data_IF_046393014445
#
_entry.id   IF_046393014445
#
_cell.length_a   1.000
_cell.length_b   1.000
_cell.length_c   1.000
_cell.angle_alpha   90.00
_cell.angle_beta   90.00
_cell.angle_gamma   90.00
#
_symmetry.space_group_name_H-M   'P 1'
#
loop_
_entity.id
_entity.type
_entity.pdbx_description
1 polymer ?
#
# COMPACT_ATOMS: atom_id res chain seq x y z
N UNK A 1 33.99 3.07 -14.72
CA UNK A 1 32.53 2.83 -15.31
C UNK A 1 32.39 1.76 -14.17
N UNK A 2 30.76 2.55 -13.66
CA UNK A 2 29.92 1.38 -12.45
C UNK A 2 30.07 2.64 -11.10
N UNK A 3 29.28 3.48 -10.65
CA UNK A 3 28.78 4.06 -9.75
C UNK A 3 28.27 3.06 -8.92
N UNK A 4 28.54 3.27 -7.36
CA UNK A 4 27.42 2.95 -6.40
C UNK A 4 26.47 3.57 -5.82
N UNK A 5 25.28 3.23 -5.67
CA UNK A 5 24.25 3.37 -5.02
C UNK A 5 23.69 4.53 -4.18
N UNK A 6 22.94 5.25 -4.39
CA UNK A 6 22.97 6.70 -2.81
C UNK A 6 22.21 5.81 -1.92
N UNK A 7 22.06 6.10 -1.17
CA UNK A 7 20.73 6.16 0.02
C UNK A 7 19.86 7.55 0.14
N UNK A 8 18.83 7.19 -0.47
CA UNK A 8 17.47 7.82 -0.21
C UNK A 8 16.85 8.19 1.41
N UNK A 9 16.89 9.27 1.96
CA UNK A 9 16.56 9.60 2.75
C UNK A 9 15.18 10.32 2.11
N UNK A 10 13.45 10.14 1.96
CA UNK A 10 12.86 10.50 2.78
C UNK A 10 12.83 12.09 2.58
N UNK A 11 13.02 12.76 1.50
CA UNK A 11 12.75 14.64 1.86
C UNK A 11 11.51 14.58 1.53
N UNK A 12 10.15 15.36 1.88
CA UNK A 12 8.96 15.96 1.11
C UNK A 12 9.38 17.31 0.71
N UNK A 13 10.38 17.26 -0.62
CA UNK A 13 10.89 18.63 -1.74
C UNK A 13 9.44 18.17 -2.30
N UNK A 14 8.69 19.36 -2.11
CA UNK A 14 7.65 20.20 -3.04
C UNK A 14 8.27 20.08 -4.66
N UNK A 15 7.85 19.29 -5.11
CA UNK A 15 8.41 19.53 -7.00
C UNK A 15 7.78 20.62 -7.39
N UNK A 16 7.85 22.21 -7.87
CA UNK A 16 7.45 22.82 -8.26
C UNK A 16 6.69 22.33 -9.57
N UNK A 17 5.49 22.68 -9.41
CA UNK A 17 5.08 22.41 -10.45
C UNK A 17 5.08 23.20 -11.90
N UNK A 18 4.84 22.47 -13.01
CA UNK A 18 5.19 23.18 -14.35
C UNK A 18 3.61 24.15 -14.77
N UNK A 19 4.54 25.37 -14.36
CA UNK A 19 3.21 26.26 -15.47
C UNK A 19 2.35 26.04 -15.84
N UNK A 20 1.96 25.22 -16.83
CA UNK A 20 1.42 25.45 -18.26
C UNK A 20 0.19 24.53 -17.86
N UNK A 21 -0.22 23.54 -16.43
CA UNK A 21 -0.80 22.49 -16.49
C UNK A 21 -1.66 22.88 -15.23
N UNK A 22 -1.87 24.36 -14.90
CA UNK A 22 -3.14 25.01 -13.59
C UNK A 22 -3.69 24.47 -13.89
N UNK A 23 -5.07 24.19 -14.84
CA UNK A 23 -6.32 23.85 -15.17
C UNK A 23 -5.92 22.10 -14.19
N UNK A 24 -5.55 21.17 -14.85
CA UNK A 24 -5.14 20.04 -14.12
C UNK A 24 -5.18 19.83 -12.94
N UNK A 25 -4.15 20.68 -12.29
CA UNK A 25 -3.70 20.86 -10.74
C UNK A 25 -4.86 21.40 -10.06
N UNK A 26 -5.17 22.42 -10.51
CA UNK A 26 -6.84 23.12 -10.05
C UNK A 26 -7.63 21.67 -9.62
N UNK A 27 -8.43 20.73 -10.91
CA UNK A 27 -8.98 20.31 -10.91
C UNK A 27 -8.75 19.28 -9.89
N UNK A 28 -7.83 18.54 -9.36
CA UNK A 28 -7.40 17.55 -8.51
C UNK A 28 -7.22 17.87 -7.58
N UNK A 29 -7.00 18.73 -7.49
CA UNK A 29 -6.95 19.64 -5.99
C UNK A 29 -8.51 19.88 -5.48
N UNK A 30 -9.51 20.85 -6.24
CA UNK A 30 -10.57 20.30 -6.20
C UNK A 30 -11.49 19.85 -5.76
N UNK A 31 -11.01 18.08 -6.47
CA UNK A 31 -11.66 16.70 -6.08
C UNK A 31 -11.35 16.15 -4.75
N UNK A 32 -10.12 16.76 -4.82
CA UNK A 32 -9.64 15.84 -3.24
C UNK A 32 -10.18 16.73 -1.83
N UNK A 33 -10.15 18.06 -2.20
CA UNK A 33 -10.50 18.70 -1.07
C UNK A 33 -12.50 18.36 -1.18
N UNK A 34 -12.80 18.40 -2.35
CA UNK A 34 -14.58 18.32 -2.11
C UNK A 34 -14.81 16.97 -1.32
N UNK A 35 -13.88 15.99 -0.69
CA UNK A 35 -13.92 15.13 0.24
C UNK A 35 -14.79 15.13 1.87
N UNK A 36 -15.01 16.76 2.03
CA UNK A 36 -15.44 17.10 2.87
C UNK A 36 -17.27 17.64 3.40
N UNK A 37 -17.32 18.04 2.31
CA UNK A 37 -18.86 19.04 1.77
C UNK A 37 -19.78 18.15 1.23
N UNK A 38 -19.59 17.05 0.18
CA UNK A 38 -20.88 16.75 -0.61
C UNK A 38 -21.16 15.55 0.21
N UNK A 39 -22.23 16.25 1.63
CA UNK A 39 -23.49 15.24 1.81
C UNK A 39 -24.36 15.00 0.88
N UNK A 40 -24.04 14.44 -0.37
CA UNK A 40 -25.51 13.89 -0.78
C UNK A 40 -26.25 12.98 -0.12
N UNK A 41 -27.11 13.20 0.71
CA UNK A 41 -27.93 12.08 1.13
C UNK A 41 -28.00 10.96 0.11
N UNK A 42 -27.98 9.71 1.08
CA UNK A 42 -28.73 9.03 1.02
C UNK A 42 -29.03 7.76 -0.59
N UNK A 43 -28.23 6.94 -1.54
CA UNK A 43 -28.73 6.20 -2.07
C UNK A 43 -28.37 4.81 -1.33
N UNK A 44 -28.99 4.09 -0.90
CA UNK A 44 -28.35 2.49 -0.50
C UNK A 44 -27.74 1.45 -1.46
N UNK A 45 -26.84 0.90 -0.85
CA UNK A 45 -26.09 -0.69 -1.69
C UNK A 45 -27.69 -1.28 -2.85
N UNK A 46 -28.76 -1.41 -1.79
CA UNK A 46 -29.94 -2.11 -2.36
C UNK A 46 -30.31 -1.27 -4.10
N UNK A 47 -30.53 -0.15 -3.81
CA UNK A 47 -31.72 1.02 -4.69
C UNK A 47 -30.58 1.09 -5.88
N UNK A 48 -28.92 0.91 -6.08
CA UNK A 48 -28.23 0.79 -7.34
C UNK A 48 -27.89 -0.35 -7.53
N UNK A 49 -28.19 -1.52 -7.00
CA UNK A 49 -27.96 -3.03 -7.62
C UNK A 49 -29.15 -2.65 -8.88
N UNK A 50 -30.21 -2.82 -8.03
CA UNK A 50 -31.72 -2.99 -8.25
C UNK A 50 -32.06 -1.97 -9.78
N UNK A 51 -31.20 -0.26 -9.71
CA UNK A 51 -30.81 0.30 -10.73
C UNK A 51 -30.10 0.16 -11.61
N UNK A 52 -28.81 -0.74 -11.59
CA UNK A 52 -28.22 -1.45 -12.60
C UNK A 52 -28.86 -2.60 -13.20
N UNK A 53 -29.64 -3.42 -12.57
CA UNK A 53 -30.64 -4.04 -13.07
C UNK A 53 -31.60 -3.61 -14.25
N UNK A 54 -32.28 -2.87 -13.70
CA UNK A 54 -33.13 -1.83 -14.33
C UNK A 54 -33.03 -1.25 -15.37
N UNK A 55 -31.96 -0.57 -15.41
CA UNK A 55 -31.08 0.12 -16.52
C UNK A 55 -30.63 -0.89 -17.69
N UNK A 56 -30.02 -2.11 -17.22
CA UNK A 56 -30.11 -3.59 -18.40
C UNK A 56 -31.66 -3.72 -18.90
N UNK A 57 -32.51 -4.01 -17.90
CA UNK A 57 -33.79 -4.07 -18.43
C UNK A 57 -34.46 -3.34 -19.50
N UNK A 58 -34.01 -1.92 -18.84
CA UNK A 58 -34.80 -1.14 -19.80
C UNK A 58 -34.19 -0.94 -21.31
N UNK A 59 -32.25 -1.09 -21.21
CA UNK A 59 -31.52 -0.89 -22.46
C UNK A 59 -32.30 -2.34 -23.58
N UNK A 60 -32.56 -3.74 -22.55
CA UNK A 60 -32.93 -4.74 -23.11
C UNK A 60 -34.24 -4.55 -23.57
N UNK A 61 -34.98 -3.84 -23.21
CA UNK A 61 -36.59 -3.66 -23.81
C UNK A 61 -36.42 -2.37 -24.36
N UNK A 62 -35.88 -1.68 -24.32
CA UNK A 62 -35.16 -0.44 -25.84
C UNK A 62 -35.07 -1.23 -26.99
N UNK A 63 -34.02 -2.12 -27.08
CA UNK A 63 -33.81 -2.77 -27.86
C UNK A 63 -35.03 -3.58 -28.41
N UNK A 64 -35.60 -4.36 -27.68
CA UNK A 64 -36.79 -4.99 -28.40
C UNK A 64 -37.70 -3.68 -28.85
N UNK A 65 -37.69 -3.07 -28.41
CA UNK A 65 -39.08 -1.68 -28.74
C UNK A 65 -38.47 -1.34 -29.86
N UNK A 66 -37.28 -1.29 -30.59
CA UNK A 66 -36.50 -0.48 -31.80
C UNK A 66 -36.98 -1.44 -33.06
N UNK A 67 -36.47 -3.08 -32.27
CA UNK A 67 -37.14 -4.13 -33.35
C UNK A 67 -38.27 -4.61 -33.53
N UNK A 68 -39.15 -3.84 -33.41
CA UNK A 68 -40.57 -3.84 -33.13
C UNK A 68 -41.44 -2.84 -34.03
N UNK A 69 -40.52 -2.12 -34.14
CA UNK A 69 -41.52 -1.19 -35.01
C UNK A 69 -41.08 -1.03 -36.44
N UNK A 70 -41.54 -1.05 -37.32
CA UNK A 70 -41.96 -1.28 -38.95
C UNK A 70 -41.93 0.35 -39.38
N UNK A 71 -42.32 0.95 -38.71
CA UNK A 71 -42.10 2.21 -39.38
C UNK A 71 -41.79 3.63 -38.32
N UNK A 72 -40.81 3.97 -38.35
CA UNK A 72 -40.61 4.28 -37.44
C UNK A 72 -40.12 6.11 -37.29
N UNK A 73 -40.90 6.94 -37.36
CA UNK A 73 -39.91 8.41 -37.19
C UNK A 73 -38.67 8.71 -36.81
N UNK A 74 -38.09 9.70 -37.81
CA UNK A 74 -36.62 9.91 -37.31
C UNK A 74 -36.16 10.19 -35.73
N UNK A 75 -37.24 10.95 -35.37
CA UNK A 75 -36.95 11.73 -34.34
C UNK A 75 -37.43 10.40 -32.60
N UNK A 76 -37.88 10.00 -33.58
CA UNK A 76 -38.07 8.39 -31.88
C UNK A 76 -37.14 8.01 -31.94
N UNK A 77 -36.35 7.47 -33.15
CA UNK A 77 -35.26 7.08 -33.56
C UNK A 77 -33.73 7.29 -32.48
N UNK A 78 -33.47 8.35 -32.60
CA UNK A 78 -32.33 9.21 -32.34
C UNK A 78 -32.40 9.47 -30.81
N UNK A 79 -34.03 9.33 -29.99
CA UNK A 79 -34.35 9.38 -28.88
C UNK A 79 -33.97 7.88 -28.25
N UNK A 80 -33.99 6.41 -28.71
CA UNK A 80 -33.80 5.42 -28.41
C UNK A 80 -32.59 5.42 -28.29
N UNK A 81 -31.89 5.38 -29.30
CA UNK A 81 -29.94 5.56 -29.61
C UNK A 81 -29.76 6.49 -28.66
N UNK A 82 -30.17 7.51 -28.29
CA UNK A 82 -29.53 8.54 -27.61
C UNK A 82 -29.45 8.04 -25.87
N UNK A 83 -30.69 7.50 -25.35
CA UNK A 83 -30.81 6.85 -24.01
C UNK A 83 -30.49 5.98 -24.33
N UNK A 84 -29.96 4.66 -25.16
CA UNK A 84 -29.16 3.42 -24.68
C UNK A 84 -27.59 3.88 -24.74
N UNK A 85 -27.55 4.78 -25.01
CA UNK A 85 -26.10 5.44 -25.10
C UNK A 85 -25.50 5.83 -23.52
N UNK A 86 -26.46 6.77 -23.33
CA UNK A 86 -26.72 7.10 -22.08
C UNK A 86 -26.10 6.08 -21.37
N UNK A 87 -26.89 4.95 -20.95
CA UNK A 87 -27.24 3.84 -20.60
C UNK A 87 -25.36 3.34 -20.83
N UNK A 88 -25.41 2.65 -21.42
CA UNK A 88 -23.79 2.46 -22.39
C UNK A 88 -22.70 3.04 -21.24
N UNK A 89 -22.60 4.60 -21.71
CA UNK A 89 -21.59 5.56 -21.36
C UNK A 89 -21.97 5.45 -19.38
N UNK A 90 -22.83 5.43 -18.54
CA UNK A 90 -22.92 4.97 -17.21
C UNK A 90 -21.97 3.67 -16.88
N UNK A 91 -22.25 2.52 -18.07
CA UNK A 91 -21.28 1.31 -17.90
C UNK A 91 -20.10 1.44 -17.91
N UNK A 92 -19.80 2.27 -18.60
CA UNK A 92 -18.53 2.50 -19.27
C UNK A 92 -17.53 3.36 -18.48
N UNK A 93 -18.27 4.34 -17.72
CA UNK A 93 -18.03 5.08 -16.77
C UNK A 93 -17.24 4.49 -15.54
N UNK A 94 -18.21 3.40 -15.26
CA UNK A 94 -18.29 2.24 -14.26
C UNK A 94 -17.01 1.21 -14.41
N UNK A 95 -16.74 0.87 -15.34
CA UNK A 95 -15.81 0.23 -15.66
C UNK A 95 -14.44 1.00 -15.32
N UNK A 96 -14.48 2.01 -16.37
CA UNK A 96 -13.03 2.61 -16.34
C UNK A 96 -12.49 3.47 -14.97
N UNK A 97 -13.62 3.83 -14.34
CA UNK A 97 -13.40 3.76 -12.92
C UNK A 97 -12.52 3.15 -11.54
N UNK A 98 -13.21 1.82 -12.19
CA UNK A 98 -12.63 0.54 -11.63
C UNK A 98 -11.56 0.06 -12.28
N UNK A 99 -11.23 0.49 -13.42
CA UNK A 99 -9.91 -0.19 -14.19
C UNK A 99 -8.56 0.85 -13.52
N UNK A 100 -8.94 2.61 -13.28
CA UNK A 100 -8.14 3.23 -12.67
C UNK A 100 -7.89 3.15 -11.42
N UNK A 101 -8.75 2.57 -10.40
CA UNK A 101 -8.10 2.33 -9.33
C UNK A 101 -7.60 1.33 -9.10
N UNK A 102 -7.80 0.23 -9.45
CA UNK A 102 -7.22 -1.04 -10.18
C UNK A 102 -6.24 -0.65 -9.97
N UNK A 103 -5.54 -0.01 -10.46
CA UNK A 103 -4.36 0.38 -11.18
C UNK A 103 -3.64 -1.30 -12.36
N UNK A 104 -2.21 -1.47 -12.05
CA UNK A 104 -1.62 -2.96 -12.49
C UNK A 104 -2.18 -3.87 -11.75
N UNK A 105 -2.53 -3.84 -11.02
CA UNK A 105 -2.75 -4.86 -9.78
C UNK A 105 -3.29 -6.51 -10.87
N UNK A 106 -2.83 -7.72 -10.43
CA UNK A 106 -3.43 -9.10 -10.51
C UNK A 106 -4.66 -8.95 -9.98
N UNK A 107 -5.92 -8.96 -11.02
CA UNK A 107 -7.20 -8.88 -10.69
C UNK A 107 -7.84 -11.04 -10.47
N UNK A 108 -8.34 -11.58 -9.79
CA UNK A 108 -8.74 -12.42 -10.22
C UNK A 108 -10.19 -12.74 -10.92
N UNK A 109 -10.18 -12.94 -12.07
CA UNK A 109 -11.15 -13.28 -13.03
C UNK A 109 -12.02 -14.45 -13.50
N UNK A 110 -11.92 -15.58 -12.54
CA UNK A 110 -12.41 -16.93 -13.04
C UNK A 110 -13.73 -17.41 -12.08
N UNK A 111 -14.34 -18.09 -12.37
CA UNK A 111 -15.16 -19.30 -12.00
C UNK A 111 -16.36 -17.93 -11.53
N UNK A 112 -16.67 -16.73 -12.23
CA UNK A 112 -17.79 -15.79 -11.72
C UNK A 112 -17.50 -14.50 -10.56
N UNK A 113 -15.85 -14.78 -10.79
CA UNK A 113 -15.44 -13.58 -9.60
C UNK A 113 -15.02 -12.89 -10.09
N UNK A 114 -14.52 -11.40 -10.34
CA UNK A 114 -13.96 -10.18 -10.77
C UNK A 114 -13.36 -9.75 -9.28
N UNK A 115 -12.43 -9.91 -8.74
CA UNK A 115 -12.16 -9.15 -7.58
C UNK A 115 -10.31 -8.91 -7.62
N UNK A 116 -9.74 -7.79 -6.89
CA UNK A 116 -8.76 -7.12 -6.88
C UNK A 116 -8.02 -8.27 -5.28
N UNK A 117 -7.79 -9.34 -5.75
CA UNK A 117 -7.47 -10.73 -4.88
C UNK A 117 -6.22 -11.24 -6.02
N UNK A 118 -5.11 -11.73 -5.40
CA UNK A 118 -3.97 -12.60 -5.68
C UNK A 118 -3.43 -13.52 -4.70
N UNK A 119 -3.46 -14.91 -5.63
CA UNK A 119 -3.07 -15.75 -4.77
C UNK A 119 -0.65 -15.61 -4.40
N UNK A 120 -0.66 -14.99 -3.61
CA UNK A 120 1.01 -14.85 -3.94
C UNK A 120 1.47 -16.06 -3.31
N UNK A 121 1.20 -17.07 -3.11
CA UNK A 121 1.23 -19.05 -3.02
C UNK A 121 -0.24 -19.41 -2.92
N UNK A 122 -0.21 -20.94 -3.02
CA UNK A 122 -1.42 -21.43 -3.26
C UNK A 122 -2.53 -21.35 -1.47
N UNK A 123 -1.47 -21.13 -0.22
CA UNK A 123 -2.04 -20.66 0.89
C UNK A 123 -1.99 -19.47 1.34
N UNK A 124 -1.60 -18.11 0.36
CA UNK A 124 -1.41 -16.94 1.41
C UNK A 124 -2.03 -15.82 0.05
N UNK A 125 -3.26 -15.05 0.60
CA UNK A 125 -4.05 -14.31 -0.79
C UNK A 125 -3.80 -12.93 -0.43
N UNK A 126 -3.52 -11.98 -0.73
CA UNK A 126 -3.38 -10.42 -1.08
C UNK A 126 -4.43 -9.93 -1.72
N UNK A 127 -5.21 -9.32 -0.84
CA UNK A 127 -6.64 -8.47 -1.57
C UNK A 127 -6.26 -7.15 -1.25
N UNK A 128 -7.42 -6.57 -1.80
CA UNK A 128 -7.79 -5.24 -1.24
C UNK A 128 -9.07 -4.99 -0.32
N UNK A 129 -9.35 -4.04 0.52
CA UNK A 129 -10.46 -3.66 1.18
C UNK A 129 -11.71 -4.33 0.82
N UNK A 130 -12.19 -5.20 1.58
CA UNK A 130 -13.26 -6.01 2.02
C UNK A 130 -13.95 -4.47 2.02
N UNK A 131 -14.99 -3.99 0.95
CA UNK A 131 -16.22 -2.89 1.57
C UNK A 131 -17.67 -2.65 1.64
N UNK A 132 -18.31 -1.75 2.06
CA UNK A 132 -19.51 -2.00 2.00
C UNK A 132 -19.81 -0.88 1.51
N UNK A 133 -21.42 -0.72 1.29
CA UNK A 133 -22.39 0.78 0.81
C UNK A 133 -20.97 1.27 -0.36
N UNK A 134 -20.78 2.42 -0.46
CA UNK A 134 -20.65 3.44 -1.55
C UNK A 134 -19.08 2.91 -1.83
N UNK A 135 -18.28 2.47 -1.44
CA UNK A 135 -16.86 1.96 -1.40
C UNK A 135 -16.80 0.70 -2.33
N UNK A 136 -17.76 -0.46 -2.37
CA UNK A 136 -18.07 -1.34 -3.08
C UNK A 136 -18.26 -1.25 -4.29
N UNK A 137 -18.27 -0.13 -5.05
CA UNK A 137 -18.44 0.43 -6.51
C UNK A 137 -16.90 0.45 -7.36
N UNK A 138 -15.92 0.64 -6.25
CA UNK A 138 -14.28 0.67 -6.88
C UNK A 138 -13.61 -0.52 -6.07
N UNK A 139 -13.88 -1.20 -5.05
CA UNK A 139 -13.08 -1.86 -3.69
C UNK A 139 -13.66 -3.18 -4.46
N UNK A 140 -13.42 -4.05 -3.44
CA UNK A 140 -14.17 -5.55 -3.57
C UNK A 140 -15.25 -5.64 -2.94
N UNK A 141 -16.16 -5.56 -2.90
CA UNK A 141 -17.78 -5.54 -2.40
C UNK A 141 -17.57 -7.29 -1.35
N UNK A 142 -17.30 -6.43 0.35
CA UNK A 142 -17.40 -7.46 1.18
C UNK A 142 -18.36 -8.61 0.85
N UNK A 143 -19.16 -9.24 0.28
CA UNK A 143 -20.33 -10.10 -0.11
C UNK A 143 -19.29 -11.31 -1.23
N UNK A 144 -19.12 -10.33 -2.14
CA UNK A 144 -18.34 -11.26 -3.12
C UNK A 144 -17.50 -11.81 -2.21
N UNK A 145 -16.39 -10.99 -1.70
CA UNK A 145 -15.68 -11.72 -0.85
C UNK A 145 -15.65 -12.80 -0.27
N UNK A 146 -16.61 -12.72 0.23
CA UNK A 146 -17.04 -13.63 1.80
C UNK A 146 -17.68 -14.53 0.77
N UNK A 147 -18.30 -15.10 -0.67
CA UNK A 147 -19.27 -16.15 -1.07
C UNK A 147 -17.40 -16.43 -1.60
N UNK A 148 -16.56 -15.66 -2.15
CA UNK A 148 -15.78 -16.35 -2.52
C UNK A 148 -14.86 -17.43 -1.77
N UNK A 149 -14.14 -16.64 -0.72
CA UNK A 149 -13.62 -17.46 0.61
C UNK A 149 -14.62 -18.54 0.88
N UNK A 150 -15.79 -18.70 0.95
CA UNK A 150 -17.18 -19.68 1.79
C UNK A 150 -17.04 -20.92 0.35
N UNK A 151 -16.78 -20.12 -0.85
CA UNK A 151 -17.04 -21.14 -2.06
C UNK A 151 -15.72 -21.76 -2.21
N UNK A 152 -14.32 -21.51 -2.24
CA UNK A 152 -13.25 -21.93 -2.66
C UNK A 152 -12.32 -22.49 -0.88
N UNK A 153 -13.06 -22.25 0.04
CA UNK A 153 -11.75 -22.21 1.06
C UNK A 153 -12.98 -22.56 2.76
N UNK A 154 -13.90 -22.95 2.64
CA UNK A 154 -14.97 -23.03 3.23
C UNK A 154 -14.52 -23.36 4.68
N UNK A 155 -14.43 -23.37 5.41
CA UNK A 155 -13.94 -23.46 6.97
C UNK A 155 -12.57 -23.18 7.14
N UNK A 156 -11.59 -23.20 6.18
CA UNK A 156 -10.02 -22.83 6.49
C UNK A 156 -9.42 -21.45 6.25
N UNK A 157 -10.56 -20.70 5.58
CA UNK A 157 -9.36 -19.90 5.86
C UNK A 157 -9.77 -18.47 7.14
N UNK A 158 -8.62 -17.31 7.01
CA UNK A 158 -8.45 -16.48 8.21
C UNK A 158 -8.10 -15.41 7.61
N UNK A 159 -8.98 -14.56 8.11
CA UNK A 159 -8.51 -12.73 7.32
C UNK A 159 -7.97 -11.92 7.79
N UNK A 160 -6.94 -11.37 7.71
CA UNK A 160 -6.05 -9.94 8.21
C UNK A 160 -6.21 -9.13 7.71
N UNK A 161 -6.90 -7.80 8.52
CA UNK A 161 -7.61 -6.81 8.53
C UNK A 161 -6.35 -5.84 8.86
N UNK A 162 -5.47 -5.46 7.95
CA UNK A 162 -3.97 -4.58 8.72
C UNK A 162 -4.38 -3.01 8.23
N UNK A 163 -6.02 -2.37 8.38
CA UNK A 163 -6.09 -1.24 8.55
C UNK A 163 -6.24 -0.70 9.70
N UNK A 164 -6.03 0.38 10.17
CA UNK A 164 -5.64 1.33 11.61
C UNK A 164 -7.32 1.78 11.59
N UNK A 165 -7.09 2.48 10.08
CA UNK A 165 -8.85 3.48 9.88
C UNK A 165 -10.26 2.94 9.68
N UNK A 166 -9.86 1.60 9.63
CA UNK A 166 -11.25 1.00 9.13
C UNK A 166 -11.56 -0.67 9.69
N UNK A 167 -12.55 -0.84 9.67
CA UNK A 167 -12.98 -2.50 9.77
C UNK A 167 -14.31 -2.74 9.24
N UNK A 168 -14.92 -3.66 9.55
CA UNK A 168 -16.03 -4.06 8.81
C UNK A 168 -16.82 -5.19 9.70
N UNK A 169 -17.91 -5.44 10.04
CA UNK A 169 -18.42 -6.65 10.61
C UNK A 169 -17.87 -8.02 10.17
N UNK A 170 -16.82 -8.19 11.37
CA UNK A 170 -16.32 -9.77 11.13
C UNK A 170 -17.30 -11.30 10.97
N UNK A 171 -18.78 -10.85 11.00
CA UNK A 171 -19.67 -11.59 11.26
C UNK A 171 -19.90 -12.24 9.64
N UNK A 172 -19.19 -11.45 8.51
CA UNK A 172 -18.90 -11.90 6.92
C UNK A 172 -18.06 -13.06 6.72
N UNK A 173 -17.15 -13.11 7.57
CA UNK A 173 -16.11 -13.59 7.91
C UNK A 173 -16.13 -14.97 8.96
N UNK A 174 -17.35 -15.20 9.20
CA UNK A 174 -17.49 -16.02 10.34
C UNK A 174 -16.64 -15.96 11.50
N UNK A 175 -17.03 -14.50 11.99
CA UNK A 175 -15.72 -14.03 13.46
C UNK A 175 -14.36 -14.89 13.10
N UNK A 176 -14.11 -15.04 11.93
CA UNK A 176 -12.48 -15.32 11.79
C UNK A 176 -11.83 -14.42 11.33
N UNK A 177 -11.60 -13.14 11.48
CA UNK A 177 -10.79 -12.08 11.08
C UNK A 177 -10.28 -11.78 12.62
N UNK A 178 -8.82 -11.25 11.94
CA UNK A 178 -7.69 -10.68 13.37
C UNK A 178 -7.59 -9.26 12.27
N UNK A 179 -6.93 -8.03 13.78
CA UNK A 179 -6.52 -7.12 13.30
C UNK A 179 -5.31 -6.32 13.82
N UNK A 180 -4.36 -6.12 12.85
CA UNK A 180 -3.47 -5.47 13.15
C UNK A 180 -3.56 -4.06 13.14
N UNK A 181 -2.86 -3.38 13.51
CA UNK A 181 -3.27 -1.70 13.25
C UNK A 181 -2.38 -1.37 12.62
N UNK A 182 -1.66 -1.03 11.33
CA UNK A 182 -1.32 -0.11 10.48
C UNK A 182 -1.13 0.87 10.33
N UNK A 183 -0.85 1.96 10.51
CA UNK A 183 -1.34 3.10 10.19
C UNK A 183 -1.07 3.12 8.74
N UNK A 184 -1.35 3.86 7.36
CA UNK A 184 -1.06 4.25 5.96
C UNK A 184 0.05 4.48 5.99
N UNK A 185 0.77 3.99 5.17
CA UNK A 185 2.22 4.28 4.56
C UNK A 185 2.99 4.17 5.92
N UNK A 186 3.22 3.71 7.01
CA UNK A 186 3.82 3.23 8.18
C UNK A 186 3.82 1.56 7.90
N UNK A 187 4.48 1.42 8.96
CA UNK A 187 5.25 0.14 9.65
C UNK A 187 4.86 -0.21 10.86
N UNK A 188 4.40 -1.62 11.04
CA UNK A 188 3.97 -2.19 12.35
C UNK A 188 5.10 -2.27 13.55
N UNK A 189 4.54 -2.51 14.76
CA UNK A 189 5.74 -2.52 15.60
C UNK A 189 6.24 -3.78 15.46
N UNK A 190 7.75 -3.86 15.86
CA UNK A 190 8.38 -5.32 15.66
C UNK A 190 7.60 -6.43 16.81
N UNK A 191 7.15 -6.17 17.85
CA UNK A 191 6.18 -7.16 18.75
C UNK A 191 5.38 -6.98 17.78
N UNK A 192 4.12 -6.29 17.17
CA UNK A 192 3.15 -7.05 16.48
C UNK A 192 3.48 -8.02 15.24
N UNK A 193 4.85 -7.55 15.05
CA UNK A 193 4.39 -8.38 13.39
C UNK A 193 5.35 -10.21 14.53
N UNK A 194 5.83 -10.30 15.45
CA UNK A 194 5.69 -11.29 16.11
C UNK A 194 4.16 -11.82 16.39
N UNK A 195 3.67 -10.97 17.07
CA UNK A 195 2.31 -11.72 17.95
C UNK A 195 1.41 -12.02 16.29
N UNK A 196 1.88 -11.27 15.36
CA UNK A 196 1.03 -11.80 13.81
C UNK A 196 1.29 -13.16 13.27
N UNK A 197 2.81 -13.18 13.55
CA UNK A 197 3.36 -14.55 12.97
C UNK A 197 3.13 -15.49 13.76
N UNK A 198 2.68 -15.71 15.17
CA UNK A 198 3.12 -16.83 16.46
C UNK A 198 1.16 -17.22 15.86
N UNK A 199 0.60 -15.82 15.10
CA UNK A 199 -1.00 -16.55 15.24
C UNK A 199 -1.44 -16.94 13.76
N UNK A 200 -0.28 -16.49 12.89
CA UNK A 200 -0.68 -16.83 11.71
C UNK A 200 -0.04 -18.65 11.98
N UNK A 201 0.83 -18.47 12.29
CA UNK A 201 2.09 -20.15 11.97
C UNK A 201 1.03 -21.22 13.02
N UNK A 202 0.22 -20.90 14.31
CA UNK A 202 -0.99 -21.38 14.99
C UNK A 202 -1.91 -22.07 14.00
N UNK A 203 -2.34 -20.84 13.23
CA UNK A 203 -3.58 -21.03 12.19
C UNK A 203 -3.14 -21.85 11.31
N UNK A 204 -2.16 -21.96 10.56
CA UNK A 204 -1.44 -22.50 9.20
C UNK A 204 -1.06 -24.07 9.64
N UNK A 205 -0.88 -24.00 10.64
CA UNK A 205 -0.33 -26.08 11.60
C UNK A 205 -1.29 -26.16 11.94
N UNK A 206 -2.39 -25.69 12.31
CA UNK A 206 -4.31 -26.26 12.69
C UNK A 206 -4.66 -27.60 11.51
N UNK A 207 -4.53 -27.07 9.87
CA UNK A 207 -4.79 -28.12 9.39
C UNK A 207 -4.06 -27.47 7.79
N UNK A 208 -3.38 -28.33 7.46
CA UNK A 208 -2.90 -28.19 5.56
C UNK A 208 -3.56 -27.52 4.89
N UNK A 209 -4.89 -27.47 4.73
CA UNK A 209 -5.99 -26.80 3.79
C UNK A 209 -6.42 -25.43 4.06
N UNK A 210 -5.31 -24.99 5.38
CA UNK A 210 -6.09 -23.63 6.04
C UNK A 210 -5.08 -22.42 5.35
N UNK A 211 -5.63 -21.68 4.79
CA UNK A 211 -5.16 -20.00 3.85
C UNK A 211 -5.47 -19.36 4.72
N UNK A 212 -4.61 -18.29 4.71
CA UNK A 212 -5.26 -16.70 4.89
C UNK A 212 -5.05 -15.98 3.61
N UNK A 213 -5.58 -14.82 4.21
CA UNK A 213 -6.31 -13.87 3.36
C UNK A 213 -5.99 -12.49 4.16
N UNK A 214 -5.06 -11.39 3.24
CA UNK A 214 -4.05 -10.47 3.99
C UNK A 214 -4.42 -9.72 3.35
N UNK A 215 -5.36 -8.17 3.79
CA UNK A 215 -5.93 -7.04 3.27
C UNK A 215 -5.41 -5.61 4.08
N UNK A 216 -5.13 -4.84 3.27
CA UNK A 216 -4.70 -3.47 3.99
C UNK A 216 -6.43 -2.52 2.85
N UNK A 217 -5.87 -0.81 3.36
CA UNK A 217 -6.67 -0.19 1.89
C UNK A 217 -6.26 -0.90 0.24
N UNK A 218 -5.46 -0.95 -0.23
CA UNK A 218 -4.85 -1.36 -1.37
C UNK A 218 -4.55 -2.47 -2.14
N UNK A 219 -4.00 -3.55 -0.65
CA UNK A 219 -3.27 -4.72 -0.82
C UNK A 219 -1.95 -4.45 -1.78
N UNK A 220 -1.27 -3.80 -0.99
CA UNK A 220 -0.21 -3.09 -1.57
C UNK A 220 1.03 -3.08 -0.25
N UNK A 221 1.12 -1.86 0.01
CA UNK A 221 2.82 -1.91 1.11
C UNK A 221 2.05 -2.40 2.40
N UNK A 222 1.41 -2.30 3.18
CA UNK A 222 1.11 -3.02 4.32
C UNK A 222 1.42 -4.14 4.40
N UNK A 223 0.07 -4.75 3.10
CA UNK A 223 -0.19 -6.40 2.52
C UNK A 223 1.62 -6.94 2.37
N UNK A 224 2.17 -6.60 1.91
CA UNK A 224 3.30 -7.31 1.28
C UNK A 224 3.78 -7.23 2.49
N UNK A 225 4.33 -6.32 3.69
CA UNK A 225 5.21 -6.22 4.46
C UNK A 225 4.36 -7.24 5.52
N UNK A 226 3.56 -8.11 5.57
CA UNK A 226 2.55 -8.78 6.53
C UNK A 226 3.30 -9.89 5.42
N UNK A 227 2.62 -10.23 4.59
CA UNK A 227 3.00 -11.64 3.33
C UNK A 227 4.61 -11.53 3.74
N UNK A 228 5.37 -10.58 3.36
CA UNK A 228 7.25 -11.19 2.81
C UNK A 228 7.56 -11.27 4.83
N UNK A 229 6.96 -10.87 5.65
CA UNK A 229 7.01 -11.72 7.11
C UNK A 229 6.84 -12.66 7.14
N UNK A 230 6.08 -13.59 6.66
CA UNK A 230 5.22 -14.50 7.06
C UNK A 230 6.20 -15.82 6.01
N UNK A 231 5.94 -15.34 4.92
CA UNK A 231 7.07 -16.11 3.88
C UNK A 231 8.62 -16.44 4.34
N UNK A 232 9.14 -15.25 4.91
CA UNK A 232 10.37 -15.73 5.86
C UNK A 232 9.85 -16.54 6.91
N UNK A 233 8.97 -16.35 7.95
CA UNK A 233 8.96 -17.09 8.90
C UNK A 233 8.58 -18.12 8.50
N UNK A 234 7.19 -18.52 7.57
CA UNK A 234 7.77 -20.01 7.45
C UNK A 234 8.24 -20.76 6.30
N UNK A 235 9.55 -20.07 6.73
CA UNK A 235 10.74 -20.92 5.59
C UNK A 235 10.90 -20.71 3.99
N UNK A 236 9.74 -20.10 3.82
CA UNK A 236 9.69 -20.29 1.92
C UNK A 236 10.62 -19.45 1.11
N UNK A 237 10.95 -18.01 2.31
CA UNK A 237 11.93 -17.59 1.86
C UNK A 237 13.60 -17.08 2.97
N UNK A 238 14.84 -17.60 2.54
CA UNK A 238 16.09 -16.69 3.60
C UNK A 238 16.12 -15.58 3.77
N UNK A 239 16.29 -14.86 2.27
CA UNK A 239 16.23 -13.23 2.69
C UNK A 239 15.04 -12.89 2.08
N UNK A 240 14.76 -11.44 3.08
CA UNK A 240 13.79 -10.54 3.14
C UNK A 240 13.61 -9.60 1.24
N UNK A 241 15.12 -9.67 0.72
CA UNK A 241 14.77 -8.68 -0.63
C UNK A 241 14.30 -9.73 -1.22
N UNK A 242 14.31 -11.32 -1.54
CA UNK A 242 14.17 -11.81 -2.46
C UNK A 242 12.23 -12.50 -2.38
N UNK A 243 12.05 -12.00 -0.99
CA UNK A 243 10.64 -12.34 -0.54
C UNK A 243 10.06 -11.19 -1.09
N UNK A 244 10.31 -9.79 -0.66
CA UNK A 244 9.78 -8.86 -1.26
C UNK A 244 10.22 -8.25 -2.78
N UNK A 245 11.01 -8.72 -3.82
CA UNK A 245 10.69 -9.06 -5.31
C UNK A 245 9.77 -10.05 -5.82
N UNK A 246 9.41 -11.33 -5.10
CA UNK A 246 8.76 -12.38 -5.29
C UNK A 246 7.31 -11.48 -4.93
N UNK A 247 6.45 -10.89 -4.27
CA UNK A 247 5.55 -10.44 -3.94
C UNK A 247 5.31 -9.37 -5.09
N UNK A 248 6.54 -8.66 -5.33
CA UNK A 248 6.01 -7.25 -6.01
C UNK A 248 5.75 -8.16 -7.48
N UNK A 249 6.35 -9.26 -8.17
CA UNK A 249 6.19 -9.89 -9.44
C UNK A 249 4.99 -10.33 -9.42
N UNK A 250 4.00 -11.20 -8.32
CA UNK A 250 3.46 -11.58 -7.96
C UNK A 250 1.94 -10.73 -7.69
N UNK A 251 1.70 -9.63 -7.49
CA UNK A 251 1.10 -8.37 -7.62
C UNK A 251 1.00 -7.90 -8.22
N UNK A 252 2.29 -7.33 -9.64
CA UNK A 252 2.32 -6.56 -10.19
C UNK A 252 1.81 -7.15 -11.56
N UNK A 253 0.78 -6.74 -12.63
CA UNK A 253 0.58 -7.38 -13.21
C UNK A 253 1.64 -6.17 -14.63
N UNK A 254 2.72 -7.01 -15.03
CA UNK A 254 3.45 -6.14 -16.06
C UNK A 254 2.98 -6.15 -17.36
N UNK A 255 1.63 -7.00 -17.72
CA UNK A 255 1.48 -6.75 -18.99
C UNK A 255 0.42 -5.40 -19.23
N UNK A 256 0.14 -4.73 -18.05
CA UNK A 256 -1.10 -3.43 -18.33
C UNK A 256 -0.25 -2.16 -17.73
N UNK A 257 1.30 -1.91 -16.90
CA UNK A 257 2.17 -1.26 -17.28
C UNK A 257 3.36 -1.83 -15.97
N UNK A 258 3.81 -1.25 -16.60
CA UNK A 258 5.94 -0.94 -15.80
C UNK A 258 5.81 -0.54 -14.20
N UNK A 259 4.63 0.35 -13.71
CA UNK A 259 4.55 0.50 -12.46
C UNK A 259 4.59 -0.97 -11.28
N UNK A 260 5.79 -0.99 -10.74
CA UNK A 260 5.73 -1.73 -9.54
C UNK A 260 5.01 -1.52 -8.41
N UNK A 261 3.93 -2.63 -8.28
CA UNK A 261 2.95 -2.92 -7.31
C UNK A 261 3.67 -3.68 -6.02
N UNK A 262 4.86 -3.81 -5.48
CA UNK A 262 5.33 -4.49 -4.48
C UNK A 262 5.17 -3.53 -2.96
N UNK A 263 5.90 -3.58 -2.44
CA UNK A 263 6.37 -2.91 -0.93
C UNK A 263 6.98 -1.43 -1.62
N UNK A 264 5.91 -0.30 -0.85
CA UNK A 264 5.99 0.79 -1.20
C UNK A 264 6.93 1.88 -0.73
N UNK A 265 7.38 1.43 0.16
CA UNK A 265 8.14 2.62 1.36
C UNK A 265 9.80 1.97 1.79
N UNK A 266 10.22 2.53 1.86
CA UNK A 266 11.69 2.20 1.93
C UNK A 266 11.77 1.63 3.75
N UNK A 267 11.17 2.02 4.53
CA UNK A 267 10.72 1.97 5.64
C UNK A 267 10.02 0.25 5.89
N UNK A 268 8.88 0.06 4.78
CA UNK A 268 8.43 -1.15 4.78
C UNK A 268 9.54 -2.32 4.59
N UNK A 269 10.28 -1.76 3.90
CA UNK A 269 11.30 -2.90 2.92
C UNK A 269 12.30 -3.48 4.32
N UNK A 270 12.26 -2.51 4.93
CA UNK A 270 13.34 -2.50 5.96
C UNK A 270 12.92 -3.43 7.09
N UNK A 271 11.44 -3.52 7.41
CA UNK A 271 11.27 -4.02 8.79
C UNK A 271 10.85 -5.18 7.92
N UNK A 272 10.93 -5.83 7.09
CA UNK A 272 11.14 -7.09 6.58
C UNK A 272 12.01 -7.50 7.03
N UNK A 273 12.94 -7.07 6.27
CA UNK A 273 14.52 -7.57 7.16
C UNK A 273 14.84 -7.63 8.21
N UNK A 274 14.18 -6.56 9.29
CA UNK A 274 14.51 -6.35 10.75
C UNK A 274 13.82 -8.04 11.40
N UNK A 275 12.43 -8.61 10.35
CA UNK A 275 11.97 -9.58 11.16
C UNK A 275 12.91 -11.01 10.81
N UNK A 276 13.48 -10.18 9.74
CA UNK A 276 14.60 -11.67 9.07
C UNK A 276 15.95 -12.21 10.26
N UNK A 277 16.10 -10.80 10.74
CA UNK A 277 16.88 -10.87 11.58
C UNK A 277 16.35 -11.49 13.15
N UNK A 278 15.39 -11.00 13.32
CA UNK A 278 14.54 -11.74 14.37
C UNK A 278 14.17 -13.13 14.59
N UNK A 279 14.19 -13.91 13.36
CA UNK A 279 14.08 -14.92 13.39
C UNK A 279 15.40 -15.90 13.02
N UNK A 280 16.41 -15.48 12.42
CA UNK A 280 17.64 -15.69 12.09
C UNK A 280 19.07 -15.80 13.50
N UNK A 281 18.72 -14.91 13.91
CA UNK A 281 19.30 -14.37 15.36
C UNK A 281 19.14 -14.10 16.42
N UNK A 282 17.62 -13.64 16.84
CA UNK A 282 17.04 -13.94 17.76
C UNK A 282 16.02 -14.64 18.17
N UNK A 283 15.73 -15.96 17.50
CA UNK A 283 14.79 -17.50 17.56
C UNK A 283 13.55 -16.85 17.52
N UNK A 284 13.04 -15.92 16.51
CA UNK A 284 12.08 -14.97 17.28
C UNK A 284 11.31 -14.41 17.95
N UNK A 285 11.93 -13.66 18.60
CA UNK A 285 12.39 -12.78 19.56
C UNK A 285 12.42 -11.51 19.09
N UNK A 286 11.63 -10.44 20.55
CA UNK A 286 12.50 -9.49 20.42
C UNK A 286 13.99 -9.27 20.40
N UNK A 287 14.92 -7.80 20.09
CA UNK A 287 15.94 -7.89 20.50
C UNK A 287 16.09 -7.30 21.83
N UNK A 288 17.74 -7.22 22.36
CA UNK A 288 17.47 -5.91 23.41
C UNK A 288 16.83 -4.88 23.51
N UNK A 289 16.62 -4.02 24.02
CA UNK A 289 16.02 -2.52 23.93
C UNK A 289 17.76 -1.73 24.32
N UNK A 290 17.83 -0.74 23.55
CA UNK A 290 18.97 0.24 23.23
C UNK A 290 18.69 1.65 23.35
N UNK A 291 18.75 1.99 24.40
CA UNK A 291 18.77 3.50 24.73
C UNK A 291 19.42 4.33 24.33
N UNK A 292 19.65 5.38 23.27
CA UNK A 292 20.21 5.72 21.75
C UNK A 292 19.73 7.28 22.23
N UNK A 293 21.03 8.58 22.25
CA UNK A 293 20.50 10.22 22.03
C UNK A 293 20.78 10.20 20.94
N UNK A 294 19.71 11.11 20.01
CA UNK A 294 19.56 11.72 18.94
C UNK A 294 20.75 13.08 18.97
N UNK A 295 22.22 12.86 18.86
CA UNK A 295 23.21 13.82 18.92
C UNK A 295 23.03 14.77 17.73
N UNK A 296 23.05 14.20 16.20
CA UNK A 296 23.16 14.94 15.21
C UNK A 296 22.28 14.14 14.09
N UNK A 297 21.85 15.02 13.21
CA UNK A 297 21.47 14.82 11.83
C UNK A 297 21.92 15.05 10.48
N UNK A 298 22.69 14.63 9.89
CA UNK A 298 23.28 15.22 8.49
C UNK A 298 22.68 15.04 7.11
N UNK A 299 22.01 16.04 6.96
CA UNK A 299 21.28 15.54 5.63
C UNK A 299 22.84 15.90 4.28
N UNK A 300 22.75 15.22 3.21
CA UNK A 300 23.78 15.67 2.01
C UNK A 300 22.97 15.40 0.71
N UNK A 301 23.64 16.70 0.40
CA UNK A 301 23.74 16.92 -1.27
C UNK A 301 21.98 18.00 -1.20
N UNK A 302 22.15 18.99 -0.02
CA UNK A 302 20.96 19.66 0.53
C UNK A 302 20.50 21.00 -0.16
N UNK A 303 21.81 21.35 -1.63
CA UNK A 303 21.39 22.63 -2.78
C UNK A 303 19.98 22.36 -3.30
N UNK A 304 19.33 21.13 -3.53
CA UNK A 304 18.35 20.85 -4.28
C UNK A 304 17.10 20.84 -3.91
N UNK A 305 17.00 21.19 -2.85
CA UNK A 305 15.76 20.75 -1.54
C UNK A 305 15.38 21.88 -1.43
N UNK A 306 14.10 21.94 -0.99
CA UNK A 306 13.54 23.36 -0.65
C UNK A 306 14.57 24.33 -0.61
N UNK A 307 14.68 25.60 0.56
CA UNK A 307 15.79 26.16 -0.03
C UNK A 307 17.12 26.23 -0.43
N UNK A 308 17.69 24.90 -0.11
CA UNK A 308 19.16 24.39 -0.92
C UNK A 308 20.14 24.84 0.38
N UNK A 309 19.85 25.14 2.13
CA UNK A 309 20.87 25.42 3.10
C UNK A 309 19.66 24.65 3.90
N UNK A 310 18.68 23.92 4.15
CA UNK A 310 18.05 23.17 5.30
C UNK A 310 16.93 24.39 6.35
N UNK A 311 17.26 26.14 5.98
CA UNK A 311 16.66 26.47 6.94
C UNK A 311 15.27 26.47 7.53
N UNK A 312 14.48 26.11 5.85
CA UNK A 312 13.11 25.72 5.83
C UNK A 312 13.04 24.31 6.29
N UNK A 313 13.61 23.64 6.65
CA UNK A 313 13.03 22.22 7.62
C UNK A 313 12.82 22.00 8.80
N UNK A 314 11.90 21.48 9.11
CA UNK A 314 11.52 21.07 10.58
C UNK A 314 11.62 19.66 10.75
N UNK A 315 12.07 19.23 11.77
CA UNK A 315 12.48 17.63 12.16
C UNK A 315 11.74 17.36 13.85
N UNK A 316 10.49 16.30 13.17
CA UNK A 316 9.86 15.74 14.50
C UNK A 316 10.23 14.33 14.48
N UNK A 317 10.57 14.08 15.85
CA UNK A 317 10.90 12.67 16.38
C UNK A 317 9.28 11.99 16.93
N UNK A 318 9.17 10.73 16.64
CA UNK A 318 8.01 10.31 17.35
C UNK A 318 8.42 9.31 17.88
N UNK A 319 7.78 9.01 19.04
CA UNK A 319 7.94 7.69 19.62
C UNK A 319 6.48 7.29 20.64
N UNK A 320 6.13 5.94 19.78
CA UNK A 320 5.07 5.33 20.37
C UNK A 320 3.43 6.17 19.79
N UNK A 321 3.80 6.68 18.24
CA UNK A 321 2.86 7.78 18.45
C UNK A 321 2.63 9.57 19.24
N UNK A 322 3.94 9.44 20.11
CA UNK A 322 3.88 10.65 20.42
C UNK A 322 5.20 11.03 20.02
N UNK A 323 5.06 12.46 20.04
CA UNK A 323 5.80 13.66 19.52
C UNK A 323 6.88 14.18 20.63
N UNK A 324 7.80 13.51 20.53
CA UNK A 324 8.97 13.34 22.05
C UNK A 324 10.06 14.45 21.57
N UNK A 325 10.13 15.16 20.22
CA UNK A 325 11.16 16.24 20.24
C UNK A 325 10.72 16.81 18.61
N UNK A 326 11.08 18.35 18.94
CA UNK A 326 11.00 18.83 17.86
C UNK A 326 11.98 20.17 17.25
N UNK A 327 12.64 19.81 16.24
CA UNK A 327 13.20 21.17 15.62
C UNK A 327 12.82 21.97 14.62
N UNK A 328 13.02 23.04 14.76
CA UNK A 328 12.56 24.29 13.64
C UNK A 328 13.82 24.78 12.93
N UNK A 329 14.43 24.71 11.78
CA UNK A 329 15.65 24.84 11.52
C UNK A 329 15.64 26.22 11.13
N UNK A 330 14.56 27.35 10.99
CA UNK A 330 14.56 28.77 10.52
C UNK A 330 14.76 29.49 11.53
N UNK A 331 14.40 28.59 13.00
CA UNK A 331 14.00 29.54 14.34
C UNK A 331 15.56 28.75 15.12
N UNK A 332 16.40 27.84 14.72
CA UNK A 332 17.20 27.20 15.47
C UNK A 332 16.44 26.93 16.89
N UNK A 333 15.49 26.62 16.99
CA UNK A 333 14.57 26.20 17.81
C UNK A 333 14.80 24.63 18.50
N UNK A 334 15.32 24.52 19.22
CA UNK A 334 15.99 23.17 19.88
C UNK A 334 17.10 22.42 19.15
N UNK A 335 17.85 23.36 18.39
CA UNK A 335 19.02 22.91 17.64
C UNK A 335 19.67 24.38 16.88
N UNK A 336 20.83 23.69 16.97
CA UNK A 336 21.98 24.78 15.68
C UNK A 336 22.29 23.75 14.50
N UNK A 337 21.81 24.54 13.33
CA UNK A 337 21.94 24.40 12.28
C UNK A 337 23.70 24.75 11.02
N UNK A 338 24.37 23.94 10.90
CA UNK A 338 25.12 24.43 10.49
C UNK A 338 25.61 23.58 8.95
N UNK A 339 25.74 24.45 8.02
CA UNK A 339 25.87 24.32 6.82
C UNK A 339 27.58 24.01 5.90
N UNK A 340 27.61 22.75 5.65
CA UNK A 340 29.02 22.73 5.56
C UNK A 340 29.69 22.74 3.42
N UNK A 341 30.06 23.75 3.30
CA UNK A 341 30.58 23.47 1.62
C UNK A 341 31.99 23.33 1.68
N UNK A 342 32.11 21.72 1.12
CA UNK A 342 33.68 21.58 0.60
C UNK A 342 33.56 21.51 -1.21
N UNK A 343 34.94 21.91 -1.50
CA UNK A 343 35.14 21.75 -3.26
C UNK A 343 34.20 22.14 -3.90
N UNK A 344 33.53 23.64 -3.80
CA UNK A 344 32.46 23.50 -5.05
C UNK A 344 31.04 23.54 -4.75
N UNK A 345 30.66 22.46 -3.81
CA UNK A 345 29.50 21.71 -3.75
C UNK A 345 28.67 22.15 -2.37
N UNK A 346 27.29 21.96 -2.41
CA UNK A 346 27.01 22.42 -1.13
C UNK A 346 27.31 20.60 -0.56
N UNK A 347 27.94 20.23 0.19
CA UNK A 347 27.51 18.62 0.78
C UNK A 347 26.90 18.16 2.09
N UNK A 348 26.99 18.85 3.17
CA UNK A 348 26.16 18.54 3.91
C UNK A 348 25.38 19.99 4.69
N UNK A 349 24.17 19.58 5.40
CA UNK A 349 23.53 20.26 6.42
C UNK A 349 23.66 19.37 7.38
N UNK A 350 24.49 19.92 8.53
CA UNK A 350 24.90 19.58 9.82
C UNK A 350 23.28 19.92 11.19
N UNK A 351 22.32 19.38 11.26
CA UNK A 351 21.82 19.87 12.44
C UNK A 351 22.26 18.98 13.75
N UNK A 352 22.46 19.93 14.71
CA UNK A 352 22.86 19.69 16.40
C UNK A 352 21.48 19.51 17.00
N UNK A 353 21.69 18.08 17.58
CA UNK A 353 20.07 17.99 18.57
C UNK A 353 20.95 18.22 20.04
N UNK A 354 20.42 19.22 20.73
CA UNK A 354 20.24 19.62 22.37
C UNK A 354 19.38 18.55 22.73
N UNK A 355 20.27 17.71 23.59
CA UNK A 355 19.72 16.97 25.00
C UNK A 355 18.32 16.12 24.68
N UNK A 356 18.09 15.09 23.75
CA UNK A 356 17.28 13.95 23.14
C UNK A 356 17.82 12.51 23.67
N UNK A 357 17.88 12.21 25.07
CA UNK A 357 17.70 10.72 25.10
C UNK A 357 16.58 10.18 24.24
N UNK A 358 16.76 8.77 23.54
CA UNK A 358 15.56 8.10 23.24
C UNK A 358 15.83 6.83 23.97
N UNK A 359 14.40 5.55 23.75
CA UNK A 359 14.33 4.47 24.01
C UNK A 359 14.35 3.95 22.91
N UNK A 360 14.80 3.00 22.14
CA UNK A 360 14.34 2.36 21.22
C UNK A 360 14.66 0.61 21.60
N UNK A 361 13.77 0.12 21.51
CA UNK A 361 13.61 -1.44 20.76
C UNK A 361 14.36 -1.49 19.89
N UNK A 362 15.54 -1.94 19.79
CA UNK A 362 17.26 -1.77 18.78
C UNK A 362 16.97 -2.63 17.93
N UNK A 363 16.68 -2.80 16.58
CA UNK A 363 17.33 -3.68 15.47
C UNK A 363 18.96 -3.55 15.67
N UNK A 364 19.79 -4.96 15.25
CA UNK A 364 21.15 -4.03 14.88
C UNK A 364 20.96 -3.95 13.38
N UNK A 365 22.19 -2.85 13.44
CA UNK A 365 22.78 -2.40 12.19
C UNK A 365 23.17 -3.40 11.10
N UNK A 366 22.97 -3.85 10.23
CA UNK A 366 24.12 -4.61 9.57
C UNK A 366 25.50 -3.76 9.09
N UNK A 367 26.35 -4.88 9.92
CA UNK A 367 27.74 -4.19 9.68
C UNK A 367 27.93 -4.33 8.36
N UNK A 368 28.91 -2.95 7.91
CA UNK A 368 29.87 -3.54 7.21
C UNK A 368 30.86 -4.08 7.33
N UNK A 369 30.78 -5.77 6.63
CA UNK A 369 31.88 -6.47 6.78
C UNK A 369 31.87 -7.45 5.89
N UNK A 370 31.73 -7.07 4.77
CA UNK A 370 32.48 -7.46 3.07
C UNK A 370 32.54 -6.00 2.19
N UNK A 371 33.95 -5.84 2.46
CA UNK A 371 35.36 -5.26 1.11
C UNK A 371 36.14 -4.86 2.24
N UNK A 372 37.48 -5.21 1.81
CA UNK A 372 38.80 -5.14 1.67
C UNK A 372 39.73 -6.43 0.99
N UNK A 373 40.47 -6.08 0.22
CA UNK A 373 41.50 -6.65 -1.06
C UNK A 373 42.14 -8.12 -0.52
N UNK A 374 42.17 -9.86 -1.14
CA UNK A 374 43.11 -9.66 -2.29
C UNK A 374 43.80 -10.98 -2.41
N UNK A 375 44.39 -11.71 -3.17
CA UNK A 375 43.97 -11.57 -4.48
C UNK A 375 43.97 -12.90 -5.42
N UNK A 376 43.46 -12.72 -6.69
CA UNK A 376 43.59 -13.53 -7.92
C UNK A 376 44.25 -14.99 -7.87
N UNK A 377 43.70 -15.64 -8.91
CA UNK A 377 43.86 -17.10 -9.50
C UNK A 377 43.44 -18.48 -8.12
N UNK A 378 43.03 -19.58 -8.99
CA UNK A 378 42.99 -20.11 -10.01
C UNK A 378 41.87 -21.18 -10.89
N UNK A 379 42.37 -21.71 -12.30
CA UNK A 379 41.47 -21.93 -12.75
C UNK A 379 40.69 -23.23 -12.73
N UNK A 380 39.79 -24.01 -13.48
CA UNK A 380 39.36 -25.07 -13.99
C UNK A 380 38.90 -25.85 -12.62
N UNK A 381 37.70 -27.01 -13.39
CA UNK A 381 36.93 -27.48 -12.97
C UNK A 381 35.60 -27.91 -12.72
#
# INVERSE_FOLDING_TARGET
>A
SLLPASSFCLLDSHQAANPNNWFLNDFSRRLLDADQTFRIKVFSCSFQVIFGVILILVDFVLVIVDLSLPARSREVGDAIEAVSLLISFFFLVDVLLRVYISENKRRYQKDGFDLDLTYVTDRVIAMSFPSSGKQSFYRNPIREVARFLDTKHEGHYKVYNLCSEKGYDPQFFHYKVERVFIDDHNVPSLEDMLKYTANVREWMSADPKNIIAIHCKGGKGRTGTMICTWLIDSDQFESAQDSLDYFGERRTDKSRSSKFQGVETPSQSRYVGYYEIMKSKFNRQLPPPKSLTIKSIRIHSIAGVGKGDGSDLKVKIILKKELVFQCVCAKQENCTVSLTHSSGHIDSFVEQAINTSLVFKGVPRCGQQCCSHQPAEWACG
#
